data_IF_611092583293
#
_entry.id   IF_611092583293
#
_cell.length_a   1.000
_cell.length_b   1.000
_cell.length_c   1.000
_cell.angle_alpha   90.00
_cell.angle_beta   90.00
_cell.angle_gamma   90.00
#
_symmetry.space_group_name_H-M   'P 1'
#
loop_
_entity.id
_entity.type
_entity.pdbx_description
1 polymer ?
#
# COMPACT_ATOMS: atom_id res chain seq x y z
N UNK A 1 15.11 18.94 10.20
CA UNK A 1 14.47 18.73 11.40
C UNK A 1 13.69 17.41 10.85
N UNK A 2 13.82 16.68 12.25
CA UNK A 2 13.28 14.79 12.43
C UNK A 2 12.20 14.52 12.12
N UNK A 3 11.81 13.58 11.54
CA UNK A 3 10.41 13.38 11.34
C UNK A 3 10.07 12.84 12.63
N UNK A 4 8.97 13.37 13.06
CA UNK A 4 7.80 13.06 14.51
C UNK A 4 6.62 13.25 14.10
N UNK A 5 5.49 13.20 15.21
CA UNK A 5 4.21 12.98 14.79
C UNK A 5 3.74 14.48 14.89
N UNK A 6 3.00 14.59 13.20
CA UNK A 6 1.93 15.75 12.68
C UNK A 6 3.51 16.25 11.80
N UNK A 7 4.16 15.69 10.96
CA UNK A 7 5.26 16.40 10.11
C UNK A 7 4.61 15.39 9.04
N UNK A 8 4.37 16.33 7.64
CA UNK A 8 4.44 15.85 6.03
C UNK A 8 5.84 15.71 6.03
N UNK A 9 5.72 14.42 5.14
CA UNK A 9 6.77 13.80 4.74
C UNK A 9 7.22 13.09 3.15
N UNK A 10 7.75 13.96 1.93
CA UNK A 10 7.95 13.60 0.93
C UNK A 10 8.78 12.23 0.32
N UNK A 11 8.76 11.57 0.12
CA UNK A 11 9.83 10.68 -0.22
C UNK A 11 9.62 9.97 -1.36
N UNK A 12 10.56 9.52 -1.45
CA UNK A 12 10.49 7.95 -3.14
C UNK A 12 10.98 6.92 -2.10
N UNK A 13 10.54 5.80 -2.69
CA UNK A 13 10.33 4.49 -2.21
C UNK A 13 10.82 3.69 -3.76
N UNK A 14 11.38 2.52 -3.70
CA UNK A 14 11.56 1.33 -4.41
C UNK A 14 10.63 0.05 -3.20
N UNK A 15 10.13 -0.40 -3.57
CA UNK A 15 9.65 -1.73 -2.83
C UNK A 15 9.92 -3.14 -3.56
N UNK A 16 11.05 -3.92 -3.00
CA UNK A 16 11.65 -5.44 -3.01
C UNK A 16 11.14 -6.47 -3.07
N UNK A 17 10.51 -7.93 -3.72
CA UNK A 17 10.08 -8.63 -2.86
C UNK A 17 11.36 -9.68 -2.69
N UNK A 18 11.25 -11.03 -1.24
CA UNK A 18 11.98 -11.97 -1.03
C UNK A 18 12.95 -12.13 -1.92
N UNK A 19 12.95 -12.11 -3.33
CA UNK A 19 13.64 -12.71 -4.32
C UNK A 19 14.34 -11.51 -5.11
N UNK A 20 14.40 -9.89 -4.67
CA UNK A 20 14.99 -9.22 -5.00
C UNK A 20 14.59 -8.35 -6.43
N UNK A 21 13.31 -8.82 -6.70
CA UNK A 21 12.29 -8.38 -7.47
C UNK A 21 11.90 -6.97 -7.40
N UNK A 22 11.86 -6.08 -7.79
CA UNK A 22 11.24 -4.29 -7.95
C UNK A 22 9.89 -5.10 -8.34
N UNK A 23 8.94 -4.48 -7.26
CA UNK A 23 7.26 -4.78 -7.45
C UNK A 23 6.76 -3.48 -7.96
N UNK A 24 7.59 -1.99 -6.93
CA UNK A 24 6.73 -1.12 -7.11
C UNK A 24 8.03 -0.10 -6.92
N UNK A 25 8.00 1.24 -7.58
CA UNK A 25 8.74 2.11 -7.46
C UNK A 25 8.14 3.69 -8.02
N UNK A 26 8.78 4.45 -7.12
CA UNK A 26 7.76 5.36 -7.30
C UNK A 26 9.08 6.62 -7.77
N UNK A 27 9.71 6.34 -7.90
CA UNK A 27 10.90 7.53 -8.61
C UNK A 27 10.85 8.03 -9.85
N UNK A 28 9.88 7.40 -10.99
CA UNK A 28 9.51 7.48 -12.28
C UNK A 28 8.12 8.55 -12.41
N UNK A 29 7.88 9.10 -10.85
CA UNK A 29 6.54 10.00 -10.63
C UNK A 29 7.17 11.21 -9.62
N UNK A 30 5.84 11.68 -8.94
CA UNK A 30 5.71 12.41 -7.90
C UNK A 30 6.13 11.88 -6.90
N UNK A 31 6.93 12.73 -5.73
CA UNK A 31 7.09 11.93 -4.77
C UNK A 31 5.77 11.36 -3.75
N UNK A 32 5.83 10.55 -2.92
CA UNK A 32 4.56 10.14 -2.09
C UNK A 32 4.38 11.36 -0.66
N UNK A 33 3.43 11.83 -0.49
CA UNK A 33 3.23 12.06 0.57
C UNK A 33 2.94 11.81 1.91
N UNK A 34 2.53 11.82 2.77
CA UNK A 34 2.44 10.73 4.07
C UNK A 34 2.25 11.92 5.30
N UNK A 35 1.27 11.56 6.05
CA UNK A 35 1.26 12.53 7.84
C UNK A 35 1.70 11.27 8.39
N UNK A 36 3.06 11.92 9.10
CA UNK A 36 3.53 10.96 10.38
C UNK A 36 2.28 10.74 11.65
N UNK A 37 2.66 9.47 11.79
CA UNK A 37 1.86 8.99 13.41
C UNK A 37 0.13 9.05 13.06
N UNK A 38 -0.36 8.92 11.57
CA UNK A 38 -1.58 9.38 11.35
C UNK A 38 -1.93 7.72 10.71
N UNK A 39 -1.27 7.00 10.16
CA UNK A 39 -1.53 6.01 9.81
C UNK A 39 -1.78 5.54 8.40
N UNK A 40 -1.25 6.93 7.49
CA UNK A 40 -0.94 7.08 5.94
C UNK A 40 0.26 5.86 5.35
N UNK A 41 0.83 5.15 5.98
CA UNK A 41 1.56 4.32 5.45
C UNK A 41 1.57 2.58 6.23
N UNK A 42 2.20 1.89 5.89
CA UNK A 42 2.36 0.49 6.66
C UNK A 42 3.02 1.15 8.19
N UNK A 43 2.73 0.69 9.12
CA UNK A 43 3.44 0.86 10.71
C UNK A 43 4.96 0.57 10.46
N UNK A 44 5.80 -0.74 9.89
CA UNK A 44 6.66 -0.90 9.50
C UNK A 44 7.57 0.24 9.41
N UNK A 45 6.77 0.69 7.94
CA UNK A 45 7.92 1.77 7.17
C UNK A 45 7.91 3.16 8.20
N UNK A 46 6.44 3.19 8.75
CA UNK A 46 6.56 4.44 9.58
C UNK A 46 7.77 4.94 10.71
N UNK A 47 7.99 3.27 11.77
CA UNK A 47 8.65 3.04 12.51
C UNK A 47 9.67 3.45 12.17
N UNK A 48 10.36 2.88 10.81
CA UNK A 48 11.49 3.43 10.08
C UNK A 48 12.16 4.49 9.63
N UNK A 49 10.78 5.40 9.67
CA UNK A 49 10.88 6.96 9.09
C UNK A 49 10.87 7.41 10.36
N UNK A 50 10.35 7.09 11.54
CA UNK A 50 10.59 7.89 13.01
C UNK A 50 12.57 8.74 13.11
N UNK A 51 12.67 10.25 13.45
CA UNK A 51 13.60 10.32 13.87
C UNK A 51 14.73 10.71 12.60
N UNK A 52 14.13 10.02 11.20
CA UNK A 52 14.89 10.22 10.08
C UNK A 52 14.87 12.03 9.85
N UNK A 53 15.39 12.30 8.73
CA UNK A 53 15.74 13.91 8.02
C UNK A 53 15.36 14.12 6.88
N UNK A 54 15.28 15.33 5.93
CA UNK A 54 14.98 15.08 4.78
C UNK A 54 16.51 14.88 3.88
N UNK A 55 16.86 14.59 2.92
CA UNK A 55 18.12 13.86 2.40
C UNK A 55 18.35 12.47 2.94
N UNK A 56 17.53 12.28 4.02
CA UNK A 56 18.52 10.67 4.47
C UNK A 56 17.69 9.71 2.97
N UNK A 57 18.93 8.55 2.56
CA UNK A 57 18.55 7.24 1.76
C UNK A 57 19.03 6.30 2.55
N UNK A 58 17.74 5.41 2.84
CA UNK A 58 18.35 4.25 3.64
C UNK A 58 17.13 2.66 3.48
N UNK A 59 17.72 1.88 3.59
CA UNK A 59 16.73 0.76 3.01
C UNK A 59 16.48 -0.24 4.37
N UNK A 60 15.19 -0.28 4.06
CA UNK A 60 14.23 -1.02 5.23
C UNK A 60 13.40 -2.63 5.01
N UNK A 61 13.62 -3.30 5.66
CA UNK A 61 12.67 -4.78 5.12
C UNK A 61 12.12 -4.68 6.31
N UNK A 62 10.82 -5.11 5.86
CA UNK A 62 10.03 -5.05 6.63
C UNK A 62 8.62 -6.28 6.49
N UNK A 63 8.39 -7.17 7.78
CA UNK A 63 8.12 -8.27 8.03
C UNK A 63 6.69 -7.91 7.88
N UNK A 64 5.60 -8.78 7.54
CA UNK A 64 4.34 -8.84 6.57
C UNK A 64 3.02 -8.65 7.87
N UNK A 65 3.67 -8.89 8.92
CA UNK A 65 2.74 -8.36 10.36
C UNK A 65 3.00 -6.66 10.76
N UNK A 66 4.01 -6.16 10.01
CA UNK A 66 4.11 -4.71 10.06
C UNK A 66 3.91 -4.07 8.43
N UNK A 67 3.88 -4.88 7.56
CA UNK A 67 3.52 -4.41 7.03
C UNK A 67 1.80 -4.58 6.16
N UNK A 68 1.55 -5.11 5.18
CA UNK A 68 0.07 -5.59 4.29
C UNK A 68 -0.35 -7.09 5.67
N UNK A 69 -0.04 -7.18 6.49
CA UNK A 69 -0.47 -8.62 7.55
C UNK A 69 -0.12 -9.62 6.55
N UNK A 70 -0.53 -10.55 7.89
CA UNK A 70 -0.34 -12.20 7.22
C UNK A 70 -1.16 -12.83 5.93
N UNK A 71 -0.80 -13.51 5.05
CA UNK A 71 -1.67 -14.02 4.29
C UNK A 71 -2.65 -15.11 5.30
N UNK A 72 -4.26 -14.23 4.91
CA UNK A 72 -5.41 -15.35 5.33
C UNK A 72 -5.50 -16.46 4.58
N UNK A 73 -5.09 -17.60 4.97
CA UNK A 73 -5.80 -18.91 4.24
C UNK A 73 -7.23 -18.78 3.55
N UNK A 74 -7.61 -18.51 4.81
CA UNK A 74 -9.41 -18.88 4.23
C UNK A 74 -10.09 -17.56 4.00
N UNK A 75 -9.71 -16.55 3.57
CA UNK A 75 -9.91 -15.58 3.32
C UNK A 75 -10.16 -15.63 1.08
N UNK A 76 -10.74 -16.55 1.03
CA UNK A 76 -10.90 -17.59 -0.14
C UNK A 76 -12.69 -16.82 -0.17
N UNK A 77 -13.32 -15.96 -1.18
CA UNK A 77 -14.65 -15.70 -0.64
C UNK A 77 -15.12 -16.57 -2.61
N UNK A 78 -16.41 -17.13 -2.40
CA UNK A 78 -16.95 -17.47 -3.95
C UNK A 78 -17.55 -16.39 -4.01
N UNK A 79 -17.18 -15.81 -5.39
CA UNK A 79 -18.37 -14.72 -6.00
C UNK A 79 -18.87 -15.46 -7.40
N UNK A 80 -19.97 -14.64 -7.56
CA UNK A 80 -20.32 -14.82 -9.55
C UNK A 80 -19.66 -14.43 -10.38
N UNK A 81 -19.24 -15.06 -11.30
CA UNK A 81 -19.16 -14.50 -12.44
C UNK A 81 -19.05 -13.20 -12.80
N UNK A 82 -19.83 -12.97 -12.74
CA UNK A 82 -20.88 -11.55 -13.34
C UNK A 82 -20.74 -10.40 -12.43
N UNK A 83 -19.85 -10.73 -10.98
CA UNK A 83 -19.55 -9.48 -10.47
C UNK A 83 -18.17 -9.31 -10.59
N UNK A 84 -17.24 -10.32 -11.30
CA UNK A 84 -15.63 -9.69 -11.75
C UNK A 84 -16.09 -8.54 -12.67
N UNK A 85 -15.09 -7.63 -12.42
CA UNK A 85 -14.68 -6.80 -13.00
C UNK A 85 -12.95 -6.93 -13.34
N UNK A 86 -12.83 -6.06 -15.07
CA UNK A 86 -11.47 -5.81 -15.24
C UNK A 86 -11.19 -6.90 -16.36
N UNK A 87 -11.84 -7.82 -16.87
CA UNK A 87 -11.60 -8.86 -17.66
C UNK A 87 -12.90 -9.36 -18.99
N UNK A 88 -12.86 -9.70 -19.99
CA UNK A 88 -13.55 -10.86 -20.54
C UNK A 88 -13.94 -12.05 -20.32
N UNK A 89 -12.58 -12.93 -19.81
CA UNK A 89 -12.53 -14.17 -19.66
C UNK A 89 -11.41 -14.06 -18.69
N UNK A 90 -11.54 -14.78 -17.61
CA UNK A 90 -10.69 -14.82 -16.45
C UNK A 90 -10.07 -16.18 -16.49
N UNK A 91 -8.94 -16.36 -15.73
CA UNK A 91 -8.30 -17.26 -15.07
C UNK A 91 -7.76 -17.22 -13.45
N UNK A 92 -7.03 -18.26 -13.30
CA UNK A 92 -6.12 -18.10 -12.31
C UNK A 92 -4.98 -17.47 -12.00
N UNK A 93 -4.41 -16.63 -10.93
CA UNK A 93 -4.02 -15.26 -11.12
C UNK A 93 -3.98 -13.73 -11.47
N UNK A 94 -5.59 -13.98 -11.95
CA UNK A 94 -5.68 -12.61 -12.82
C UNK A 94 -5.97 -11.18 -11.74
N UNK A 95 -6.09 -10.58 -11.13
CA UNK A 95 -6.35 -9.05 -10.85
C UNK A 95 -8.01 -9.00 -11.20
N UNK A 96 -9.24 -9.17 -10.19
CA UNK A 96 -10.26 -8.32 -10.97
C UNK A 96 -10.98 -7.19 -9.90
N UNK A 97 -11.48 -6.61 -10.22
CA UNK A 97 -11.98 -5.70 -9.58
C UNK A 97 -13.63 -6.25 -8.72
N UNK A 98 -14.24 -6.16 -7.77
CA UNK A 98 -15.37 -6.42 -6.98
C UNK A 98 -16.20 -5.36 -6.15
N UNK A 99 -17.33 -4.72 -6.33
CA UNK A 99 -18.10 -4.38 -5.80
C UNK A 99 -18.55 -4.64 -4.15
N UNK A 100 -18.08 -4.24 -3.21
CA UNK A 100 -18.26 -4.39 -1.53
C UNK A 100 -19.43 -3.53 -1.08
N UNK A 101 -19.42 -4.03 -0.66
CA UNK A 101 -20.54 -2.78 0.91
C UNK A 101 -19.66 -1.49 1.19
N UNK A 102 -18.36 -1.95 0.98
CA UNK A 102 -16.96 -0.79 1.16
C UNK A 102 -16.56 -0.05 0.37
N UNK A 103 -17.26 -0.43 -0.96
CA UNK A 103 -16.47 0.19 -2.28
C UNK A 103 -16.40 -0.99 -2.84
N UNK A 104 -15.37 -0.53 -4.15
CA UNK A 104 -14.56 -1.21 -5.12
C UNK A 104 -13.63 -1.84 -4.09
N UNK A 105 -13.45 -2.98 -4.60
CA UNK A 105 -12.26 -3.55 -4.32
C UNK A 105 -11.38 -4.90 -4.88
N UNK A 106 -9.89 -4.74 -5.08
CA UNK A 106 -9.25 -5.88 -5.91
C UNK A 106 -8.87 -7.24 -5.49
N UNK A 107 -9.29 -8.78 -5.95
CA UNK A 107 -9.16 -9.96 -5.43
C UNK A 107 -8.03 -10.22 -6.26
N UNK A 108 -7.56 -11.36 -5.89
CA UNK A 108 -6.96 -12.07 -7.08
C UNK A 108 -8.02 -13.77 -7.11
N UNK A 109 -8.38 -13.89 -8.36
CA UNK A 109 -8.86 -14.88 -9.08
C UNK A 109 -7.87 -16.12 -8.53
N UNK A 110 -8.37 -17.17 -7.55
CA UNK A 110 -8.13 -18.02 -7.54
C UNK A 110 -8.22 -19.54 -8.07
N UNK A 111 -9.41 -19.48 -8.10
CA UNK A 111 -10.35 -20.48 -9.40
C UNK A 111 -11.20 -20.26 -9.75
N UNK A 112 -11.53 -20.59 -11.11
CA UNK A 112 -12.76 -19.84 -11.80
C UNK A 112 -13.46 -21.56 -12.32
N UNK A 113 -15.11 -21.14 -12.27
CA UNK A 113 -16.21 -22.34 -12.69
C UNK A 113 -16.88 -21.89 -13.46
N UNK A 114 -17.99 -22.37 -13.56
CA UNK A 114 -19.14 -21.80 -15.18
C UNK A 114 -19.81 -21.09 -14.37
N UNK A 115 -20.11 -20.61 -13.13
CA UNK A 115 -21.11 -19.65 -12.78
C UNK A 115 -20.38 -18.87 -11.18
N UNK A 116 -19.37 -19.31 -10.75
CA UNK A 116 -19.19 -19.01 -9.81
C UNK A 116 -17.19 -18.67 -10.02
N UNK A 117 -16.71 -18.01 -9.62
CA UNK A 117 -14.93 -18.09 -9.13
C UNK A 117 -14.64 -17.86 -7.84
N UNK A 118 -13.87 -18.53 -7.27
CA UNK A 118 -13.26 -18.67 -5.73
C UNK A 118 -11.93 -17.66 -5.90
N UNK A 119 -11.62 -16.13 -5.19
CA UNK A 119 -11.68 -15.33 -5.23
C UNK A 119 -10.93 -14.72 -3.47
N UNK A 120 -9.33 -14.70 -3.95
CA UNK A 120 -8.63 -13.75 -2.41
C UNK A 120 -8.97 -12.85 -2.62
N UNK A 121 -9.37 -12.81 -1.47
CA UNK A 121 -9.46 -10.80 -0.72
C UNK A 121 -8.02 -10.74 0.09
N UNK A 122 -7.09 -11.44 0.30
CA UNK A 122 -6.26 -10.77 0.78
C UNK A 122 -5.59 -9.85 -0.26
N UNK A 123 -4.51 -8.74 0.33
CA UNK A 123 -3.66 -7.57 -0.09
C UNK A 123 -2.92 -8.76 -0.80
N UNK A 124 -2.59 -7.85 -2.18
CA UNK A 124 -1.83 -8.67 -3.08
C UNK A 124 -0.14 -8.81 -2.55
N UNK A 125 -0.08 -8.16 -1.77
CA UNK A 125 1.23 -8.30 -0.39
C UNK A 125 1.44 -8.67 0.57
N UNK A 126 -0.15 -9.24 0.81
CA UNK A 126 0.06 -9.97 1.92
C UNK A 126 1.08 -11.34 2.47
N UNK A 127 1.39 -11.59 3.53
CA UNK A 127 2.11 -12.61 3.72
C UNK A 127 3.77 -12.52 3.30
N UNK A 128 4.10 -11.44 2.43
CA UNK A 128 4.93 -11.30 2.13
C UNK A 128 5.82 -10.17 2.66
N UNK A 129 7.35 -10.87 3.00
CA UNK A 129 8.39 -9.90 3.42
C UNK A 129 8.82 -8.74 2.40
N UNK A 130 8.95 -7.65 2.72
CA UNK A 130 9.49 -6.60 1.75
C UNK A 130 10.56 -5.49 2.30
N UNK A 131 11.43 -5.53 1.25
CA UNK A 131 12.25 -4.75 0.78
C UNK A 131 12.19 -3.76 0.64
N UNK A 132 12.21 -1.56 1.44
CA UNK A 132 12.14 -0.74 0.96
C UNK A 132 13.05 0.12 1.19
N UNK A 133 13.83 0.60 -0.19
CA UNK A 133 14.97 1.65 -0.08
C UNK A 133 14.13 2.94 -0.54
N UNK A 134 14.23 3.58 0.56
CA UNK A 134 13.38 4.86 0.81
C UNK A 134 14.23 6.37 0.61
N UNK A 135 13.96 7.30 0.07
CA UNK A 135 14.83 8.88 0.08
C UNK A 135 13.81 9.52 0.37
N UNK A 136 14.40 10.35 1.49
CA UNK A 136 13.10 11.44 1.65
C UNK A 136 13.58 13.12 0.83
N UNK A 137 12.75 13.16 0.49
CA UNK A 137 12.79 14.14 -0.51
C UNK A 137 12.52 15.88 0.78
N UNK A 138 11.47 15.96 1.38
CA UNK A 138 11.08 17.05 2.05
C UNK A 138 10.85 16.67 3.44
N UNK A 139 10.63 17.38 5.06
CA UNK A 139 9.83 17.11 6.28
C UNK A 139 9.36 18.55 6.20
N UNK A 140 8.09 18.52 6.84
CA UNK A 140 7.55 19.92 7.19
C UNK A 140 6.68 19.63 8.04
N UNK A 141 6.30 20.67 8.97
CA UNK A 141 5.20 20.70 10.11
C UNK A 141 3.61 20.47 8.99
N UNK A 142 3.05 19.92 9.41
CA UNK A 142 1.65 19.59 8.98
C UNK A 142 1.14 20.99 9.44
N UNK A 143 -0.30 21.02 8.48
CA UNK A 143 -1.18 22.17 8.89
C UNK A 143 -2.27 21.79 9.53
N UNK A 144 -3.10 22.82 10.38
CA UNK A 144 -3.72 22.40 10.48
C UNK A 144 -4.91 21.74 10.53
N UNK A 145 -5.51 21.90 9.32
CA UNK A 145 -6.57 21.38 8.36
C UNK A 145 -5.86 19.78 8.32
N UNK A 146 -5.00 19.88 7.86
CA UNK A 146 -4.15 18.04 7.59
C UNK A 146 -4.38 17.51 8.69
N UNK A 147 -3.50 17.86 9.80
CA UNK A 147 -3.97 17.37 11.44
C UNK A 147 -5.13 16.84 11.67
N UNK A 148 -6.22 17.86 11.40
CA UNK A 148 -7.38 17.73 11.30
C UNK A 148 -8.12 16.62 10.61
N UNK A 149 -7.59 16.14 9.48
CA UNK A 149 -8.04 15.42 8.30
C UNK A 149 -7.39 14.01 8.54
N UNK A 150 -6.15 13.81 9.40
CA UNK A 150 -5.48 12.89 8.95
C UNK A 150 -4.87 12.34 8.24
N UNK A 151 -4.72 13.61 7.27
CA UNK A 151 -3.68 13.29 5.61
C UNK A 151 -3.02 14.49 5.03
N UNK A 152 -2.44 14.50 4.28
CA UNK A 152 -1.50 15.72 3.82
C UNK A 152 -2.80 15.89 2.41
N UNK A 153 -2.62 17.73 2.28
CA UNK A 153 -3.36 18.25 1.46
C UNK A 153 -2.45 18.66 0.38
N UNK A 154 -2.84 18.34 -0.80
CA UNK A 154 -1.76 18.86 -1.94
C UNK A 154 -0.70 17.85 -2.66
N UNK A 155 0.11 18.18 -3.95
CA UNK A 155 1.08 17.23 -4.79
C UNK A 155 1.33 15.82 -3.93
N UNK A 156 1.10 14.71 -4.19
CA UNK A 156 1.21 13.98 -3.40
C UNK A 156 0.29 13.30 -2.48
N UNK A 157 -0.78 14.30 -2.10
CA UNK A 157 -1.27 13.37 -1.05
C UNK A 157 -3.37 12.85 -1.69
N UNK A 158 -3.79 12.58 -1.20
CA UNK A 158 -4.92 11.96 -1.54
C UNK A 158 -5.87 13.42 -1.68
N UNK A 159 -6.25 13.77 -2.38
CA UNK A 159 -7.26 14.91 -2.65
C UNK A 159 -8.89 14.26 -2.31
N UNK A 160 -9.70 14.86 -1.87
CA UNK A 160 -11.15 14.34 -1.79
C UNK A 160 -11.47 14.98 -2.94
#
# INVERSE_FOLDING_TARGET
>A
MPIEKNQVVLFHYIVRDEQGNEVENSRGGEPNAYLHGHGGIIRGLEDALEGREAGDTFSVTVSPDKAYGTRKPDAIQRVPIKHLMGAKRWKPGMIAQVQTEHGPRHVLVAKVGHKFADVDTNHPMAGKTLTFDIEIIEVRAAEADEIAHGHVHGPGGHHH
#
